data_IF_555015113819
#
_entry.id   IF_555015113819
#
_cell.length_a   1.000
_cell.length_b   1.000
_cell.length_c   1.000
_cell.angle_alpha   90.00
_cell.angle_beta   90.00
_cell.angle_gamma   90.00
#
_symmetry.space_group_name_H-M   'P 1'
#
loop_
_entity.id
_entity.type
_entity.pdbx_description
1 polymer ?
#
# COMPACT_ATOMS: atom_id res chain seq x y z
N UNK A 1 11.16 31.29 -62.29
CA UNK A 1 12.73 30.84 -61.16
C UNK A 1 11.70 30.58 -59.73
N UNK A 2 11.51 29.19 -59.73
CA UNK A 2 10.75 28.91 -58.62
C UNK A 2 11.39 27.09 -58.00
N UNK A 3 12.31 27.16 -57.03
CA UNK A 3 13.39 25.83 -56.78
C UNK A 3 12.53 25.56 -55.91
N UNK A 4 11.73 23.95 -56.11
CA UNK A 4 10.84 23.20 -55.36
C UNK A 4 11.51 22.76 -53.43
N UNK A 5 10.46 23.73 -52.63
CA UNK A 5 10.47 23.05 -51.03
C UNK A 5 10.20 21.87 -51.02
N UNK A 6 10.85 20.56 -51.37
CA UNK A 6 10.61 19.41 -51.48
C UNK A 6 11.61 18.28 -50.70
N UNK A 7 12.33 18.99 -50.44
CA UNK A 7 13.85 18.14 -49.88
C UNK A 7 13.86 17.90 -48.39
N UNK A 8 13.23 18.60 -47.54
CA UNK A 8 13.43 18.54 -45.85
C UNK A 8 12.60 17.47 -45.66
N UNK A 9 11.88 16.43 -45.85
CA UNK A 9 11.42 15.86 -45.16
C UNK A 9 11.91 14.20 -44.66
N UNK A 10 13.05 14.15 -44.58
CA UNK A 10 13.55 12.67 -44.46
C UNK A 10 14.95 12.81 -43.69
N UNK A 11 15.10 13.26 -42.41
CA UNK A 11 15.95 12.98 -41.78
C UNK A 11 15.46 12.77 -39.97
N UNK A 12 14.41 12.30 -39.92
CA UNK A 12 14.29 12.22 -38.30
C UNK A 12 13.71 10.92 -37.82
N UNK A 13 14.87 9.83 -38.48
CA UNK A 13 14.66 8.51 -37.58
C UNK A 13 14.59 9.17 -36.54
N UNK A 14 13.83 9.41 -36.14
CA UNK A 14 13.66 8.83 -34.03
C UNK A 14 14.30 7.72 -34.01
N UNK A 15 15.74 8.26 -33.01
CA UNK A 15 16.21 7.26 -32.36
C UNK A 15 15.62 6.81 -31.48
N UNK A 16 14.32 5.70 -31.29
CA UNK A 16 13.58 4.99 -30.64
C UNK A 16 15.22 4.28 -29.87
N UNK A 17 15.77 4.90 -28.90
CA UNK A 17 16.63 4.38 -27.97
C UNK A 17 15.15 3.85 -26.79
N UNK A 18 14.41 2.85 -27.23
CA UNK A 18 13.99 2.38 -25.94
C UNK A 18 14.44 2.31 -24.58
N UNK A 19 14.27 3.62 -23.64
CA UNK A 19 14.70 3.58 -22.54
C UNK A 19 14.37 1.87 -21.91
N UNK A 20 14.86 0.93 -22.32
CA UNK A 20 15.47 -0.01 -21.94
C UNK A 20 15.64 -0.67 -20.31
N UNK A 21 14.57 -0.66 -19.60
CA UNK A 21 15.04 -0.85 -17.69
C UNK A 21 16.38 -1.23 -17.57
N UNK A 22 16.91 -0.31 -16.57
CA UNK A 22 18.68 -0.63 -16.71
C UNK A 22 18.57 -2.28 -15.89
N UNK A 23 18.98 -2.74 -16.44
CA UNK A 23 19.69 -4.45 -15.27
C UNK A 23 20.30 -4.27 -14.81
N UNK A 24 20.47 -4.24 -13.17
CA UNK A 24 21.24 -4.36 -12.21
C UNK A 24 21.48 -5.56 -11.47
N UNK A 25 22.64 -5.73 -11.46
CA UNK A 25 23.61 -6.91 -10.90
C UNK A 25 24.04 -6.67 -9.54
N UNK A 26 23.06 -7.16 -8.38
CA UNK A 26 23.73 -7.44 -7.15
C UNK A 26 24.33 -8.48 -6.71
N UNK A 27 25.94 -8.50 -6.42
CA UNK A 27 26.64 -9.85 -6.07
C UNK A 27 27.04 -9.57 -4.80
N UNK A 28 27.82 -10.77 -4.46
CA UNK A 28 28.39 -11.35 -3.36
C UNK A 28 27.90 -11.05 -2.17
N UNK A 29 26.52 -11.03 -1.97
CA UNK A 29 25.26 -10.52 -0.82
C UNK A 29 25.44 -12.09 -0.31
N UNK A 30 24.83 -11.77 1.25
CA UNK A 30 24.11 -12.96 1.70
C UNK A 30 23.06 -12.72 1.52
N UNK A 31 22.17 -13.08 1.01
CA UNK A 31 20.53 -13.19 0.34
C UNK A 31 19.18 -14.35 1.80
N UNK A 32 18.87 -13.40 2.61
CA UNK A 32 17.55 -14.03 3.30
C UNK A 32 16.36 -13.77 2.16
N UNK A 33 16.34 -15.25 1.41
CA UNK A 33 15.09 -15.31 0.61
C UNK A 33 13.69 -14.94 0.98
N UNK A 34 13.89 -15.06 2.26
CA UNK A 34 12.31 -15.63 2.79
C UNK A 34 11.46 -16.69 2.66
N UNK A 35 12.02 -17.86 1.43
CA UNK A 35 11.55 -18.79 0.60
C UNK A 35 12.24 -20.01 1.24
N UNK A 36 11.71 -21.34 -0.07
CA UNK A 36 12.41 -22.33 0.38
C UNK A 36 13.87 -22.40 0.16
N UNK A 37 14.48 -21.48 -0.51
CA UNK A 37 15.74 -21.52 -0.75
C UNK A 37 16.58 -20.77 0.98
N UNK A 38 16.14 -20.48 1.54
CA UNK A 38 16.66 -20.01 2.84
C UNK A 38 17.65 -18.84 2.86
N UNK A 39 18.67 -19.12 3.71
CA UNK A 39 19.71 -17.62 3.20
C UNK A 39 21.12 -18.64 2.09
N UNK A 40 21.13 -17.84 1.30
CA UNK A 40 22.03 -17.89 0.54
C UNK A 40 23.31 -16.78 0.56
N UNK A 41 24.57 -17.32 0.62
CA UNK A 41 25.88 -16.71 0.74
C UNK A 41 26.47 -16.59 -0.78
N UNK A 42 27.43 -15.62 -0.56
CA UNK A 42 28.21 -15.37 -2.29
C UNK A 42 27.02 -14.80 -3.09
N UNK A 43 25.76 -14.68 -3.11
CA UNK A 43 24.75 -14.79 -3.92
C UNK A 43 24.45 -13.07 -4.58
N UNK A 44 24.26 -13.52 -6.18
CA UNK A 44 23.59 -12.58 -6.92
C UNK A 44 22.49 -12.61 -7.43
N UNK A 45 21.55 -11.60 -7.33
CA UNK A 45 20.25 -10.88 -7.78
C UNK A 45 20.47 -10.18 -8.84
N UNK A 46 19.59 -10.74 -9.69
CA UNK A 46 19.11 -9.79 -10.83
C UNK A 46 18.32 -9.14 -11.07
N UNK A 47 18.23 -7.95 -11.40
CA UNK A 47 17.01 -6.63 -11.22
C UNK A 47 16.58 -6.30 -12.64
N UNK A 48 15.59 -6.68 -13.24
CA UNK A 48 15.27 -6.03 -14.67
C UNK A 48 14.14 -5.02 -14.40
N UNK A 49 14.16 -4.08 -14.30
CA UNK A 49 13.63 -2.56 -14.40
C UNK A 49 12.79 -2.82 -12.91
N UNK A 50 11.84 -2.99 -12.78
CA UNK A 50 10.99 -3.62 -11.73
C UNK A 50 10.72 -4.98 -11.00
N UNK A 51 11.47 -6.01 -11.64
CA UNK A 51 11.19 -7.24 -11.25
C UNK A 51 12.80 -7.94 -11.29
N UNK A 52 12.66 -8.89 -9.78
CA UNK A 52 13.79 -9.60 -9.84
C UNK A 52 13.65 -10.77 -10.59
N UNK A 53 14.86 -10.97 -11.64
CA UNK A 53 14.27 -11.95 -12.35
C UNK A 53 15.37 -13.20 -11.97
N UNK A 54 16.09 -13.34 -11.03
CA UNK A 54 16.83 -13.87 -10.59
C UNK A 54 17.65 -14.03 -9.50
N UNK A 55 17.70 -15.17 -8.30
CA UNK A 55 18.59 -15.03 -7.39
C UNK A 55 19.20 -16.29 -7.09
N UNK A 56 20.69 -16.45 -6.75
CA UNK A 56 21.54 -17.44 -6.66
C UNK A 56 22.85 -17.39 -6.80
N UNK A 57 23.61 -18.16 -6.21
CA UNK A 57 24.72 -18.34 -6.55
C UNK A 57 25.91 -18.02 -7.71
N UNK A 58 25.66 -18.62 -8.61
CA UNK A 58 25.62 -19.36 -9.80
C UNK A 58 24.69 -18.40 -11.33
N UNK A 59 24.81 -17.17 -10.96
CA UNK A 59 24.15 -16.46 -11.81
C UNK A 59 24.84 -16.12 -13.20
N UNK A 60 24.59 -16.27 -14.59
CA UNK A 60 25.06 -15.47 -15.02
C UNK A 60 24.62 -13.99 -15.59
N UNK A 61 25.94 -13.31 -14.99
CA UNK A 61 25.72 -11.61 -14.84
C UNK A 61 25.56 -10.99 -16.77
N UNK A 62 24.03 -10.67 -17.15
CA UNK A 62 23.95 -9.95 -18.29
C UNK A 62 25.41 -9.27 -18.49
N UNK A 63 25.93 -8.73 -19.49
CA UNK A 63 26.59 -8.16 -19.74
C UNK A 63 26.79 -6.25 -19.96
N UNK A 64 25.75 -6.17 -20.27
CA UNK A 64 25.04 -4.65 -20.15
C UNK A 64 24.62 -4.17 -18.38
N UNK A 65 24.44 -4.96 -17.51
CA UNK A 65 24.17 -4.86 -16.33
C UNK A 65 24.89 -4.17 -15.47
N UNK A 66 24.25 -3.17 -14.74
CA UNK A 66 24.88 -2.74 -13.70
C UNK A 66 25.17 -3.14 -12.41
N UNK A 67 26.38 -3.05 -12.28
CA UNK A 67 26.82 -4.15 -11.25
C UNK A 67 27.09 -3.31 -9.45
N UNK A 68 26.85 -3.87 -8.55
CA UNK A 68 26.55 -3.24 -7.29
C UNK A 68 27.23 -4.58 -6.70
N UNK A 69 28.66 -4.40 -6.01
CA UNK A 69 29.44 -4.87 -4.74
C UNK A 69 28.16 -4.89 -3.86
N UNK A 70 27.90 -6.20 -3.25
CA UNK A 70 27.64 -6.20 -2.03
C UNK A 70 28.23 -7.72 -0.74
N UNK A 71 29.28 -7.82 -1.42
CA UNK A 71 30.19 -8.49 -0.68
C UNK A 71 30.47 -7.62 1.09
N UNK A 72 29.97 -8.90 2.00
CA UNK A 72 29.86 -8.81 3.48
C UNK A 72 28.89 -8.02 3.80
N UNK A 73 27.57 -7.84 2.58
CA UNK A 73 26.37 -7.35 2.79
C UNK A 73 25.41 -8.22 3.15
N UNK A 74 24.10 -7.80 3.67
CA UNK A 74 23.10 -8.66 3.85
C UNK A 74 21.71 -7.95 2.92
N UNK A 75 21.11 -8.69 2.10
CA UNK A 75 19.99 -8.20 1.71
C UNK A 75 18.93 -8.85 1.98
N UNK A 76 17.95 -8.48 2.24
CA UNK A 76 16.50 -9.16 2.55
C UNK A 76 15.46 -8.53 1.70
N UNK A 77 14.35 -9.16 1.70
CA UNK A 77 13.04 -8.28 0.81
C UNK A 77 12.53 -7.26 1.37
N UNK A 78 12.24 -6.63 1.30
CA UNK A 78 11.54 -5.01 1.50
C UNK A 78 10.66 -5.48 2.54
N UNK A 79 10.45 -4.44 3.63
CA UNK A 79 9.32 -4.99 4.76
C UNK A 79 7.78 -4.90 4.12
N UNK A 80 6.77 -5.81 4.86
CA UNK A 80 5.90 -5.17 5.01
C UNK A 80 4.97 -4.81 6.57
N UNK A 81 4.88 -3.30 6.51
CA UNK A 81 3.63 -2.90 7.59
C UNK A 81 2.70 -3.40 7.52
N UNK A 82 2.06 -3.72 8.03
CA UNK A 82 0.55 -4.80 7.46
C UNK A 82 -0.91 -4.05 8.03
N UNK A 83 -0.94 -3.19 9.23
CA UNK A 83 -1.99 -2.47 9.60
C UNK A 83 -1.06 -1.09 10.39
N UNK A 84 -1.72 -0.16 9.91
CA UNK A 84 -1.37 0.98 10.50
C UNK A 84 -1.29 2.72 9.88
N UNK A 85 -1.49 3.66 9.98
CA UNK A 85 -1.70 4.84 9.79
C UNK A 85 -0.51 5.78 9.26
N UNK A 86 -0.15 4.97 8.44
CA UNK A 86 1.07 5.60 7.93
C UNK A 86 0.95 6.65 6.97
N UNK A 87 1.05 8.29 6.92
CA UNK A 87 0.61 8.85 5.78
C UNK A 87 -0.95 9.62 6.10
N UNK A 88 -1.53 9.02 7.11
CA UNK A 88 -2.48 9.43 7.28
C UNK A 88 -2.87 10.06 9.13
N UNK A 89 -2.16 9.51 9.51
CA UNK A 89 -1.92 10.22 10.79
C UNK A 89 -0.31 11.13 10.97
N UNK A 90 0.18 12.24 10.64
CA UNK A 90 1.19 13.14 10.78
C UNK A 90 1.90 13.40 12.05
N UNK A 91 1.28 13.99 13.40
CA UNK A 91 0.79 13.92 14.51
C UNK A 91 -0.28 13.59 15.13
N UNK A 92 -0.30 12.14 15.69
CA UNK A 92 -1.68 11.70 16.36
C UNK A 92 -2.44 12.19 17.39
N UNK A 93 -1.63 13.35 18.44
CA UNK A 93 -1.81 14.34 19.25
C UNK A 93 -2.86 15.19 18.50
N UNK A 94 -3.04 15.49 16.95
CA UNK A 94 -3.14 16.85 16.63
C UNK A 94 -4.13 16.85 15.68
N UNK A 95 -5.75 17.20 16.50
CA UNK A 95 -6.72 16.35 16.13
C UNK A 95 -6.90 16.89 14.23
N UNK A 96 -6.44 17.74 13.37
CA UNK A 96 -5.85 18.30 12.30
C UNK A 96 -5.35 17.66 11.36
N UNK A 97 -4.78 16.65 11.99
CA UNK A 97 -3.55 16.09 10.72
C UNK A 97 -3.72 14.09 11.34
N UNK A 98 -4.80 13.91 11.74
CA UNK A 98 -5.09 12.60 12.03
C UNK A 98 -6.36 12.17 11.09
N UNK A 99 -6.23 11.62 9.91
CA UNK A 99 -7.23 11.51 8.98
C UNK A 99 -8.02 9.75 9.11
N UNK A 100 -7.09 9.24 9.94
CA UNK A 100 -7.37 7.49 10.03
C UNK A 100 -8.39 7.53 11.25
N UNK A 101 -8.76 8.59 11.78
CA UNK A 101 -10.45 8.61 12.90
C UNK A 101 -11.41 9.77 12.01
N UNK A 102 -12.54 8.30 12.36
CA UNK A 102 -13.84 9.20 12.15
C UNK A 102 -14.76 8.83 13.45
N UNK A 103 -16.09 9.97 13.32
CA UNK A 103 -17.00 10.03 14.68
C UNK A 103 -18.66 9.99 13.39
N UNK A 104 -19.41 10.11 14.56
CA UNK A 104 -20.60 10.50 14.31
C UNK A 104 -21.37 9.66 12.62
N UNK A 105 -23.01 10.10 12.82
CA UNK A 105 -24.09 9.28 12.14
C UNK A 105 -23.94 9.02 11.22
N UNK A 106 -23.05 9.78 10.03
CA UNK A 106 -23.42 9.76 8.48
C UNK A 106 -22.34 8.38 8.49
N UNK A 107 -21.51 7.86 9.68
CA UNK A 107 -20.52 6.56 8.90
C UNK A 107 -20.90 5.56 8.30
N UNK A 108 -20.80 4.98 7.44
CA UNK A 108 -21.14 3.66 6.81
C UNK A 108 -19.26 2.81 6.60
N UNK A 109 -19.92 1.48 6.55
CA UNK A 109 -18.93 0.72 5.68
C UNK A 109 -17.82 0.78 4.79
N UNK A 110 -18.55 1.35 3.97
CA UNK A 110 -17.94 2.27 2.84
C UNK A 110 -16.42 3.59 3.15
N UNK A 111 -16.89 4.06 3.94
CA UNK A 111 -15.54 5.10 4.94
C UNK A 111 -14.08 4.57 4.11
N UNK A 112 -13.23 4.76 3.40
CA UNK A 112 -11.99 4.60 2.58
C UNK A 112 -11.00 5.82 3.51
N UNK A 113 -9.94 5.30 3.56
CA UNK A 113 -8.51 6.17 3.89
C UNK A 113 -7.88 6.14 2.89
N UNK A 114 -7.84 5.96 1.56
CA UNK A 114 -7.50 6.13 0.94
C UNK A 114 -7.75 7.62 0.17
N UNK A 115 -8.48 7.95 0.49
CA UNK A 115 -9.28 9.33 -0.14
C UNK A 115 -7.99 10.51 0.78
N UNK A 116 -7.40 10.39 1.96
CA UNK A 116 -6.77 11.15 3.30
C UNK A 116 -5.54 10.70 3.03
N UNK A 117 -5.09 9.66 2.24
CA UNK A 117 -3.79 9.10 2.23
C UNK A 117 -2.68 10.36 1.92
N UNK A 118 -1.57 10.89 2.15
CA UNK A 118 -0.62 11.78 2.14
C UNK A 118 0.76 10.89 1.93
N UNK A 119 1.12 10.88 0.30
CA UNK A 119 1.79 10.15 -0.31
C UNK A 119 3.10 11.13 0.20
N UNK A 120 3.14 12.42 0.70
CA UNK A 120 4.63 13.34 0.92
C UNK A 120 4.48 13.51 2.94
N UNK A 121 4.20 12.02 3.41
CA UNK A 121 4.51 11.91 4.84
C UNK A 121 6.02 12.17 4.72
N UNK A 122 6.44 12.61 5.73
CA UNK A 122 8.15 12.28 6.54
C UNK A 122 8.10 11.54 7.15
N UNK A 123 7.30 10.30 7.72
CA UNK A 123 7.04 9.12 8.26
C UNK A 123 7.19 8.01 6.76
N UNK A 124 6.92 8.11 5.68
CA UNK A 124 7.39 7.11 4.61
C UNK A 124 8.30 7.47 4.03
N UNK A 125 9.37 8.08 3.93
CA UNK A 125 11.02 8.38 3.67
C UNK A 125 11.47 7.73 4.72
N UNK A 126 10.83 8.04 6.49
CA UNK A 126 11.59 7.29 7.58
C UNK A 126 11.56 5.84 7.38
N UNK A 127 10.22 5.66 7.65
CA UNK A 127 10.34 3.85 7.46
C UNK A 127 10.54 2.88 6.00
N UNK A 128 10.94 3.81 5.27
CA UNK A 128 11.80 3.43 4.12
C UNK A 128 13.17 3.12 4.41
N UNK A 129 13.92 4.10 4.95
CA UNK A 129 15.03 4.17 5.69
C UNK A 129 15.41 2.79 6.55
N UNK A 130 14.60 2.24 7.20
CA UNK A 130 14.15 1.17 8.17
C UNK A 130 13.67 -0.21 7.50
N UNK A 131 14.03 -0.14 6.10
CA UNK A 131 13.30 -1.28 4.95
C UNK A 131 12.10 -1.29 5.04
N UNK A 132 11.01 -0.56 5.26
CA UNK A 132 9.57 -1.08 4.83
C UNK A 132 9.43 -0.37 3.69
N UNK A 133 8.81 -1.03 2.39
CA UNK A 133 8.78 -1.04 1.26
C UNK A 133 6.91 -0.91 0.96
N UNK A 134 6.26 -1.71 1.76
CA UNK A 134 4.75 -1.52 1.24
C UNK A 134 4.11 -1.51 2.75
N UNK A 135 2.68 -0.70 2.80
CA UNK A 135 2.26 -0.39 4.12
C UNK A 135 0.67 -0.96 3.62
N UNK A 136 -0.02 -1.12 5.14
CA UNK A 136 -1.71 -1.51 5.14
C UNK A 136 -2.01 -0.32 5.49
N UNK A 137 -2.38 0.65 4.52
CA UNK A 137 -3.50 2.10 5.92
C UNK A 137 -4.78 1.62 6.13
N UNK A 138 -5.02 1.61 7.56
CA UNK A 138 -6.04 1.54 7.57
C UNK A 138 -6.94 2.52 8.92
N UNK A 139 -8.02 2.86 8.79
CA UNK A 139 -8.98 3.52 9.35
C UNK A 139 -8.63 2.82 11.07
N UNK A 140 -9.00 3.68 12.10
CA UNK A 140 -8.83 2.76 13.66
C UNK A 140 -10.12 3.87 14.30
N UNK A 141 -10.66 3.44 15.02
CA UNK A 141 -11.98 3.81 15.95
C UNK A 141 -11.22 4.53 17.17
N UNK A 142 -11.37 5.79 17.23
CA UNK A 142 -11.25 6.72 18.14
C UNK A 142 -12.24 6.72 19.72
N UNK A 143 -11.24 7.64 20.63
CA UNK A 143 -12.11 7.94 21.58
C UNK A 143 -13.45 9.15 21.21
N UNK A 144 -14.54 9.03 21.80
CA UNK A 144 -15.83 10.24 21.81
C UNK A 144 -14.61 11.62 21.33
N UNK A 145 -15.16 12.16 20.47
CA UNK A 145 -15.03 13.64 20.35
C UNK A 145 -15.60 14.42 21.41
N UNK A 146 -15.13 16.27 21.66
CA UNK A 146 -15.87 17.09 22.96
C UNK A 146 -17.55 17.22 22.20
N UNK A 147 -18.06 16.88 21.74
CA UNK A 147 -19.35 16.71 21.13
C UNK A 147 -20.29 15.73 21.52
N UNK A 148 -19.34 14.84 21.74
CA UNK A 148 -20.37 13.42 22.06
C UNK A 148 -20.24 12.59 21.24
N UNK A 149 -19.91 12.51 19.73
CA UNK A 149 -19.47 11.67 18.87
C UNK A 149 -18.80 10.56 19.02
N UNK A 150 -19.33 9.20 18.77
CA UNK A 150 -18.51 8.21 18.91
C UNK A 150 -18.08 7.46 17.33
N UNK A 151 -17.00 6.66 17.18
CA UNK A 151 -16.51 5.80 16.46
C UNK A 151 -17.29 4.42 16.38
N UNK A 152 -17.47 3.90 15.17
CA UNK A 152 -18.04 2.65 15.35
C UNK A 152 -17.60 1.29 15.14
N UNK A 153 -18.45 0.18 15.14
CA UNK A 153 -17.37 -0.91 15.01
C UNK A 153 -17.12 -1.33 13.65
N UNK A 154 -17.64 -1.25 12.49
CA UNK A 154 -16.96 -1.28 11.76
C UNK A 154 -16.18 0.37 11.66
N UNK A 155 -14.92 0.45 11.09
CA UNK A 155 -14.67 1.68 10.83
C UNK A 155 -14.02 2.14 9.25
N UNK A 156 -14.45 1.06 8.45
CA UNK A 156 -14.50 0.89 7.45
C UNK A 156 -13.10 0.43 6.50
N UNK A 157 -12.82 1.15 5.43
CA UNK A 157 -12.11 0.47 4.33
C UNK A 157 -10.36 0.77 4.65
N UNK A 158 -9.54 -0.11 4.65
CA UNK A 158 -8.13 -0.10 4.33
C UNK A 158 -7.76 -0.23 3.07
N UNK A 159 -6.48 0.23 2.84
CA UNK A 159 -5.56 0.10 1.51
C UNK A 159 -4.31 -0.09 1.67
N UNK A 160 -3.84 -1.08 0.54
CA UNK A 160 -2.38 -1.57 0.42
C UNK A 160 -1.23 -0.35 -0.21
N UNK A 161 -0.98 0.34 0.23
CA UNK A 161 0.43 1.28 -0.41
C UNK A 161 1.62 0.58 -0.97
N UNK A 162 2.32 1.76 -1.98
CA UNK A 162 3.84 1.58 -2.00
C UNK A 162 4.51 2.23 -1.32
N UNK A 163 5.57 2.55 -0.41
CA UNK A 163 6.37 3.10 0.19
C UNK A 163 7.41 4.22 -1.11
N UNK A 164 7.98 3.21 -2.30
CA UNK A 164 9.27 3.73 -3.04
C UNK A 164 8.20 4.87 -4.02
N UNK A 165 9.77 5.08 -4.63
CA UNK A 165 8.77 6.40 -5.74
C UNK A 165 8.56 5.15 -6.92
N UNK A 166 6.60 6.12 -6.82
CA UNK A 166 6.34 5.69 -8.03
C UNK A 166 4.90 6.59 -8.44
N UNK A 167 4.53 6.79 -9.11
CA UNK A 167 3.56 7.62 -9.27
C UNK A 167 2.22 7.22 -9.19
N UNK A 168 1.83 5.79 -9.17
CA UNK A 168 0.99 4.90 -8.42
C UNK A 168 1.38 4.42 -6.72
N UNK A 169 0.90 5.15 -5.84
CA UNK A 169 0.73 4.93 -4.49
C UNK A 169 0.35 3.56 -4.08
N UNK A 170 -0.51 3.08 -4.68
CA UNK A 170 -1.47 2.22 -4.01
C UNK A 170 -1.19 1.03 -5.02
N UNK A 171 -1.02 0.48 -4.50
CA UNK A 171 -1.20 -1.34 -4.59
C UNK A 171 -2.65 -2.06 -5.03
N UNK A 172 -3.29 -1.84 -3.64
CA UNK A 172 -5.17 -2.06 -3.79
C UNK A 172 -5.59 -1.55 -2.93
N UNK A 173 -6.85 -0.44 -3.28
CA UNK A 173 -7.68 0.32 -2.41
C UNK A 173 -8.62 -0.69 -2.06
N UNK A 174 -9.11 0.01 -0.73
CA UNK A 174 -10.25 -1.10 -0.28
C UNK A 174 -9.71 -2.38 0.17
N UNK A 175 -8.47 -2.38 0.29
CA UNK A 175 -8.29 -3.93 0.75
C UNK A 175 -8.63 -4.84 1.62
N UNK A 176 -9.24 -4.54 2.56
CA UNK A 176 -9.67 -4.30 3.91
C UNK A 176 -10.95 -3.75 4.44
N UNK A 177 -11.97 -4.91 5.24
CA UNK A 177 -12.53 -4.09 5.54
C UNK A 177 -12.06 -4.21 7.61
N UNK A 178 -12.25 -2.80 8.15
CA UNK A 178 -11.84 -2.83 9.30
C UNK A 178 -12.97 -3.02 10.52
N UNK A 179 -12.78 -3.82 11.33
CA UNK A 179 -13.91 -4.31 12.54
C UNK A 179 -13.30 -3.97 14.01
N UNK A 180 -13.67 -3.08 14.58
CA UNK A 180 -13.04 -3.13 16.14
C UNK A 180 -14.14 -4.10 17.08
N UNK A 181 -12.86 -4.83 17.70
CA UNK A 181 -13.38 -5.95 18.84
C UNK A 181 -12.47 -5.49 20.43
N UNK A 182 -13.07 -6.43 21.46
CA UNK A 182 -11.97 -6.19 23.00
C UNK A 182 -12.95 -4.87 23.11
N UNK A 183 -11.66 -4.13 24.21
CA UNK A 183 -12.42 -2.86 24.90
C UNK A 183 -12.37 -1.90 24.26
N UNK A 184 -12.42 -1.50 22.66
CA UNK A 184 -12.28 -0.70 21.48
C UNK A 184 -13.23 -0.44 21.46
N UNK A 185 -14.09 -2.16 20.65
CA UNK A 185 -15.01 -2.39 20.04
C UNK A 185 -16.13 -2.39 20.95
N UNK A 186 -16.11 -2.90 22.73
CA UNK A 186 -17.22 -2.78 23.81
C UNK A 186 -17.78 -0.76 23.82
N UNK A 187 -16.35 -0.04 23.74
CA UNK A 187 -16.60 1.15 23.68
C UNK A 187 -17.47 2.06 22.64
N UNK A 188 -16.90 1.53 21.80
CA UNK A 188 -18.30 1.81 20.79
C UNK A 188 -19.80 1.18 20.51
N UNK A 189 -19.81 0.15 20.80
CA UNK A 189 -21.07 -0.89 20.86
C UNK A 189 -21.93 -0.74 22.20
N UNK A 190 -21.86 0.82 23.23
CA UNK A 190 -22.35 0.83 24.13
C UNK A 190 -22.36 0.08 25.48
N UNK A 191 -20.87 -0.29 25.17
CA UNK A 191 -20.40 -1.38 26.40
C UNK A 191 -20.12 -2.49 26.48
N UNK A 192 -20.53 -3.33 25.63
CA UNK A 192 -20.55 -4.88 25.56
C UNK A 192 -19.89 -4.96 24.38
N UNK A 193 -18.90 -6.08 24.67
CA UNK A 193 -18.29 -6.93 23.43
C UNK A 193 -18.95 -7.33 22.71
N UNK A 194 -19.99 -8.26 23.33
CA UNK A 194 -21.45 -8.94 22.43
C UNK A 194 -22.21 -7.64 22.19
N UNK A 195 -22.15 -6.92 22.52
CA UNK A 195 -23.04 -5.67 21.62
C UNK A 195 -22.10 -5.49 20.01
N UNK A 196 -21.13 -5.38 20.49
CA UNK A 196 -20.25 -5.14 18.92
C UNK A 196 -20.28 -6.50 17.94
N UNK A 197 -20.59 -7.77 18.72
CA UNK A 197 -20.54 -8.85 17.71
C UNK A 197 -21.98 -8.82 17.01
N UNK A 198 -23.12 -8.52 17.84
CA UNK A 198 -24.29 -8.01 17.54
C UNK A 198 -24.09 -7.00 16.55
N UNK A 199 -24.05 -6.55 16.40
CA UNK A 199 -23.95 -5.20 14.98
C UNK A 199 -23.03 -5.56 14.26
N UNK A 200 -21.85 -6.24 14.16
CA UNK A 200 -21.12 -6.61 13.12
C UNK A 200 -22.45 -7.86 12.15
N UNK A 201 -23.16 -8.89 13.20
CA UNK A 201 -23.71 -9.69 12.47
C UNK A 201 -25.13 -8.68 11.95
N UNK A 202 -25.74 -8.00 12.31
CA UNK A 202 -26.80 -7.04 11.76
C UNK A 202 -26.22 -6.64 10.43
N UNK A 203 -24.93 -5.83 10.35
CA UNK A 203 -24.36 -5.77 9.36
C UNK A 203 -23.98 -5.93 8.21
N UNK A 204 -23.84 -7.37 8.51
CA UNK A 204 -23.53 -8.22 7.39
C UNK A 204 -24.58 -8.79 6.96
N UNK A 205 -25.60 -9.14 7.58
CA UNK A 205 -26.81 -9.67 7.51
C UNK A 205 -27.83 -8.76 6.89
N UNK A 206 -27.99 -7.66 7.05
CA UNK A 206 -28.80 -6.23 6.10
C UNK A 206 -27.90 -6.30 4.70
N UNK A 207 -26.52 -6.70 4.37
CA UNK A 207 -25.58 -6.38 3.28
C UNK A 207 -26.28 -7.69 2.44
N UNK A 208 -26.13 -8.85 2.88
CA UNK A 208 -27.02 -9.74 2.32
C UNK A 208 -28.26 -9.95 2.13
N UNK A 209 -29.17 -9.30 2.85
CA UNK A 209 -30.87 -9.06 2.53
C UNK A 209 -30.47 -7.76 1.15
N UNK A 210 -29.54 -7.22 1.30
CA UNK A 210 -29.61 -5.68 -0.23
C UNK A 210 -29.08 -7.09 -1.22
N UNK A 211 -28.33 -7.60 -1.40
CA UNK A 211 -27.46 -8.50 -2.39
C UNK A 211 -28.49 -9.34 -2.58
N UNK A 212 -29.49 -10.02 -1.98
CA UNK A 212 -30.47 -11.03 -2.25
C UNK A 212 -32.02 -10.10 -3.05
N UNK A 213 -32.28 -8.84 -2.05
CA UNK A 213 -32.97 -8.09 -2.25
C UNK A 213 -33.13 -6.79 -3.25
N UNK A 214 -31.86 -6.85 -3.82
CA UNK A 214 -31.46 -5.42 -4.38
C UNK A 214 -32.74 -4.47 -5.34
N UNK A 215 -33.43 -4.75 -6.00
CA UNK A 215 -34.07 -4.57 -6.95
C UNK A 215 -35.49 -3.74 -5.89
N UNK A 216 -35.71 -4.77 -4.85
CA UNK A 216 -36.32 -4.53 -4.24
C UNK A 216 -36.46 -3.15 -3.43
N UNK A 217 -35.37 -3.07 -2.78
CA UNK A 217 -34.73 -1.97 -1.40
C UNK A 217 -34.36 -0.80 -2.61
N UNK A 218 -34.37 -0.68 -4.00
CA UNK A 218 -33.62 0.54 -4.66
C UNK A 218 -34.85 1.55 -5.05
N UNK A 219 -36.69 0.03 -5.40
CA UNK A 219 -37.63 0.75 -5.73
C UNK A 219 -38.41 1.02 -4.08
N UNK A 220 -37.85 1.44 -3.31
CA UNK A 220 -38.81 1.80 -2.20
C UNK A 220 -39.51 1.23 -1.36
#
# INVERSE_FOLDING_TARGET
MSVSIKFLALFVLLIANGVGAQTTAITGATVHTVGPAGTLTNATIIVDGRRITAVGVDIVIPANANRVDATGKIVTPGLFSPLGQLGLSEVSAVAGTNDATQRGAAFTASFDVAEAFNPRSILIAISRIDGVTRAGITPRAGAPDGEGNVSHVLSGLGSVVHLGDSPEHFVKRGAVVVANFGETGSGVAGGSRAGAIQILRAALDDARDYARNKAAVERG
#
